data_IF_503396871375
#
_entry.id   IF_503396871375
#
_cell.length_a   1.000
_cell.length_b   1.000
_cell.length_c   1.000
_cell.angle_alpha   90.00
_cell.angle_beta   90.00
_cell.angle_gamma   90.00
#
_symmetry.space_group_name_H-M   'P 1'
#
loop_
_entity.id
_entity.type
_entity.pdbx_description
1 polymer ?
#
# COMPACT_ATOMS: atom_id res chain seq x y z
N UNK A 1 1.99 -21.56 -6.12
CA UNK A 1 2.74 -19.93 -6.15
C UNK A 1 2.16 -19.30 -5.21
N UNK A 2 2.84 -18.37 -4.91
CA UNK A 2 3.15 -18.29 -3.36
C UNK A 2 2.03 -17.11 -3.34
N UNK A 3 0.68 -17.43 -2.39
CA UNK A 3 -0.36 -17.15 -1.79
C UNK A 3 0.24 -16.25 -0.45
N UNK A 4 -0.39 -15.05 0.57
CA UNK A 4 0.34 -14.75 1.04
C UNK A 4 0.75 -15.93 2.55
N UNK A 5 -0.37 -17.10 2.25
CA UNK A 5 0.05 -18.21 3.06
C UNK A 5 0.87 -19.02 2.91
N UNK A 6 1.80 -18.87 1.73
CA UNK A 6 3.05 -18.87 1.21
C UNK A 6 3.98 -18.47 2.24
N UNK A 7 3.98 -17.45 2.39
CA UNK A 7 4.92 -16.33 2.64
C UNK A 7 5.22 -16.88 4.20
N UNK A 8 4.06 -17.34 5.12
CA UNK A 8 3.86 -17.97 5.90
C UNK A 8 4.53 -18.95 5.95
N UNK A 9 4.24 -19.67 5.34
CA UNK A 9 5.17 -21.33 4.77
C UNK A 9 6.49 -21.23 4.75
N UNK A 10 6.92 -20.06 4.33
CA UNK A 10 8.43 -19.92 4.04
C UNK A 10 9.02 -19.51 5.46
N UNK A 11 8.41 -18.35 6.13
CA UNK A 11 9.10 -18.12 7.46
C UNK A 11 8.72 -19.83 8.87
N UNK A 12 8.07 -20.30 8.37
CA UNK A 12 7.64 -21.26 9.24
C UNK A 12 9.12 -22.76 9.08
N UNK A 13 9.26 -22.93 7.87
CA UNK A 13 10.68 -23.75 7.93
C UNK A 13 11.85 -23.32 8.42
N UNK A 14 12.29 -21.57 9.36
CA UNK A 14 13.62 -21.44 9.57
C UNK A 14 13.43 -21.51 11.26
N UNK A 15 13.09 -22.78 11.14
CA UNK A 15 13.23 -23.72 12.74
C UNK A 15 14.82 -23.29 13.49
N UNK A 16 14.91 -22.04 13.62
CA UNK A 16 15.61 -21.46 15.16
C UNK A 16 15.28 -20.29 15.58
N UNK A 17 14.49 -19.46 15.14
CA UNK A 17 14.31 -18.27 15.60
C UNK A 17 13.49 -18.05 16.66
N UNK A 18 13.53 -17.02 17.63
CA UNK A 18 13.51 -17.05 19.32
C UNK A 18 12.02 -16.35 19.07
N UNK A 19 11.07 -17.09 19.37
CA UNK A 19 9.50 -17.04 19.22
C UNK A 19 9.07 -15.76 19.42
N UNK A 20 10.00 -15.24 21.01
CA UNK A 20 9.53 -13.52 21.19
C UNK A 20 9.88 -12.91 20.40
N UNK A 21 11.10 -12.90 19.90
CA UNK A 21 11.50 -12.01 18.85
C UNK A 21 10.46 -11.91 17.60
N UNK A 22 10.01 -13.15 17.09
CA UNK A 22 9.08 -13.00 16.09
C UNK A 22 7.50 -12.54 16.60
N UNK A 23 7.66 -12.88 17.90
CA UNK A 23 6.31 -12.10 18.26
C UNK A 23 6.32 -10.63 18.36
N UNK A 24 7.53 -10.04 19.19
CA UNK A 24 7.81 -8.70 19.05
C UNK A 24 7.30 -7.95 17.81
N UNK A 25 8.05 -8.66 16.60
CA UNK A 25 8.34 -7.90 14.94
C UNK A 25 6.96 -7.74 14.78
N UNK A 26 6.25 -8.88 15.11
CA UNK A 26 4.42 -9.07 14.94
C UNK A 26 3.39 -7.89 15.35
N UNK A 27 4.16 -7.74 16.24
CA UNK A 27 3.54 -6.67 17.17
C UNK A 27 3.49 -4.82 17.14
N UNK A 28 5.11 -5.13 16.15
CA UNK A 28 4.82 -3.36 15.85
C UNK A 28 3.78 -2.68 15.35
N UNK A 29 3.33 -1.50 15.44
CA UNK A 29 2.50 -0.97 14.69
C UNK A 29 3.05 -0.31 13.51
N UNK A 30 2.26 -0.50 12.52
CA UNK A 30 2.15 -0.51 11.00
C UNK A 30 1.04 0.80 10.46
N UNK A 31 1.54 1.62 10.40
CA UNK A 31 0.93 2.97 10.10
C UNK A 31 0.70 3.02 8.77
N UNK A 32 -0.43 2.75 7.51
CA UNK A 32 -0.50 3.24 6.31
C UNK A 32 -1.15 4.28 5.79
N UNK A 33 -1.01 5.10 5.39
CA UNK A 33 -1.79 6.31 4.61
C UNK A 33 -2.12 6.21 2.65
N UNK A 34 -2.84 5.59 3.04
CA UNK A 34 -3.71 5.97 2.03
C UNK A 34 -4.80 7.26 1.10
N UNK A 35 -3.80 7.97 0.51
CA UNK A 35 -4.39 8.83 -0.46
C UNK A 35 -5.55 9.33 -2.25
N UNK A 36 -5.42 10.06 -2.26
CA UNK A 36 -5.98 9.80 -3.38
C UNK A 36 -7.77 10.02 -3.81
N UNK A 37 -7.90 9.82 -5.03
CA UNK A 37 -9.60 9.45 -5.63
C UNK A 37 -10.29 8.04 -4.09
N UNK A 38 -11.34 9.21 -3.32
CA UNK A 38 -12.18 8.43 -2.34
C UNK A 38 -12.30 6.95 -2.88
N UNK A 39 -12.80 6.66 -4.19
CA UNK A 39 -14.02 5.13 -3.91
C UNK A 39 -12.29 4.31 -4.02
N UNK A 40 -11.89 4.72 -5.08
CA UNK A 40 -9.93 3.84 -5.43
C UNK A 40 -9.49 3.33 -3.61
N UNK A 41 -9.20 4.91 -2.78
CA UNK A 41 -9.01 4.17 -1.19
C UNK A 41 -9.39 3.47 -1.03
N UNK A 42 -10.69 3.46 -0.87
CA UNK A 42 -11.89 2.96 0.03
C UNK A 42 -11.62 1.24 -0.44
N UNK A 43 -11.62 1.01 -1.78
CA UNK A 43 -11.53 -0.29 -2.30
C UNK A 43 -10.21 -1.15 -1.92
N UNK A 44 -8.99 0.28 -2.10
CA UNK A 44 -7.52 -0.59 -1.31
C UNK A 44 -7.28 -1.17 -0.14
N UNK A 45 -8.29 -0.35 0.74
CA UNK A 45 -8.41 -0.52 2.26
C UNK A 45 -9.50 -1.79 2.47
N UNK A 46 -10.28 -1.70 1.65
CA UNK A 46 -11.23 -2.85 1.81
C UNK A 46 -10.78 -4.20 1.20
N UNK A 47 -9.98 -4.18 0.15
CA UNK A 47 -9.33 -5.26 -0.11
C UNK A 47 -7.88 -5.31 0.15
N UNK A 48 -7.45 -4.94 1.48
CA UNK A 48 -6.33 -5.12 2.41
C UNK A 48 -6.71 -5.75 3.44
N UNK A 49 -7.81 -5.62 4.32
CA UNK A 49 -8.64 -5.72 5.03
C UNK A 49 -9.13 -7.31 4.96
N UNK A 50 -9.53 -7.23 3.24
CA UNK A 50 -10.45 -8.76 3.11
C UNK A 50 -9.54 -9.71 3.27
N UNK A 51 -8.18 -10.03 3.44
CA UNK A 51 -7.46 -10.93 3.87
C UNK A 51 -7.89 -11.63 5.36
N UNK A 52 -7.91 -12.99 5.29
CA UNK A 52 -7.78 -14.03 5.55
C UNK A 52 -7.23 -14.14 7.25
N UNK A 53 -7.34 -13.37 8.04
CA UNK A 53 -6.70 -13.17 9.23
C UNK A 53 -6.61 -13.94 10.04
N UNK A 54 -5.83 -14.83 10.03
CA UNK A 54 -5.23 -16.15 11.03
C UNK A 54 -5.23 -15.97 12.55
N UNK A 55 -5.45 -14.63 13.09
CA UNK A 55 -5.37 -14.12 14.80
C UNK A 55 -6.06 -13.15 15.23
N UNK A 56 -7.51 -12.89 13.88
CA UNK A 56 -8.09 -11.63 14.11
C UNK A 56 -7.59 -10.53 14.45
N UNK A 57 -8.42 -8.92 14.23
CA UNK A 57 -7.65 -7.70 14.21
C UNK A 57 -7.72 -7.65 15.97
N UNK A 58 -6.37 -6.89 15.72
CA UNK A 58 -5.31 -6.46 16.94
C UNK A 58 -5.51 -4.92 16.53
N UNK A 59 -6.80 -4.16 17.32
CA UNK A 59 -6.20 -2.66 17.62
C UNK A 59 -7.12 -2.13 16.28
N UNK A 60 -6.67 -0.90 16.21
CA UNK A 60 -7.87 0.09 14.75
C UNK A 60 -7.02 -0.28 13.44
N UNK A 61 -7.68 -0.35 12.47
CA UNK A 61 -7.19 -0.38 10.97
C UNK A 61 -5.75 0.80 11.15
N UNK A 62 -5.05 -0.52 10.24
CA UNK A 62 -3.76 0.83 10.18
C UNK A 62 -3.85 1.15 8.73
N UNK A 63 -5.05 0.99 8.05
CA UNK A 63 -4.97 1.80 7.23
C UNK A 63 -5.90 3.30 7.37
N UNK A 64 -5.48 4.22 6.82
CA UNK A 64 -5.71 5.94 7.34
C UNK A 64 -5.89 6.40 5.86
N UNK A 65 -7.15 6.83 5.41
CA UNK A 65 -7.90 7.32 4.30
C UNK A 65 -7.67 8.78 4.65
N UNK A 66 -6.58 9.23 3.01
CA UNK A 66 -6.78 10.61 3.21
C UNK A 66 -7.54 11.36 1.45
N UNK A 67 -7.16 12.76 1.60
CA UNK A 67 -7.32 13.30 0.47
C UNK A 67 -6.03 14.49 -0.37
N UNK A 68 -5.87 14.03 -1.28
CA UNK A 68 -4.52 14.92 -1.69
C UNK A 68 -4.85 16.53 -1.78
N UNK A 69 -6.07 16.62 -1.45
CA UNK A 69 -6.42 18.23 -1.59
C UNK A 69 -5.96 18.69 -0.11
N UNK A 70 -6.20 17.71 0.96
CA UNK A 70 -6.54 18.53 2.27
C UNK A 70 -5.64 17.44 3.26
N UNK A 71 -4.56 16.42 2.46
CA UNK A 71 -3.46 15.97 3.33
C UNK A 71 -1.97 16.77 3.62
N UNK A 72 -1.66 16.99 5.07
CA UNK A 72 -0.54 17.75 5.30
C UNK A 72 0.57 16.83 4.86
N UNK A 73 1.47 16.89 4.27
CA UNK A 73 2.91 16.31 3.99
C UNK A 73 3.66 16.39 5.24
N UNK A 74 3.79 17.51 6.26
CA UNK A 74 4.59 17.23 7.09
C UNK A 74 3.83 16.97 8.18
N UNK A 75 3.04 16.07 8.02
CA UNK A 75 2.67 15.42 9.10
C UNK A 75 2.42 13.89 9.31
N UNK A 76 3.15 13.79 8.33
CA UNK A 76 3.12 12.33 7.66
C UNK A 76 4.36 11.50 8.18
N UNK A 77 5.68 12.18 8.93
CA UNK A 77 6.68 11.46 9.15
C UNK A 77 6.66 10.33 10.09
N UNK A 78 5.69 10.18 10.54
CA UNK A 78 5.49 8.66 11.27
C UNK A 78 4.92 7.54 10.84
N UNK A 79 4.57 7.56 9.16
CA UNK A 79 3.69 6.90 8.21
C UNK A 79 5.08 5.50 7.77
N UNK A 80 4.42 4.43 7.64
CA UNK A 80 5.73 3.34 7.46
C UNK A 80 5.52 3.33 5.79
N UNK A 81 4.23 3.39 5.22
CA UNK A 81 3.58 3.63 3.82
C UNK A 81 3.28 4.45 3.43
N UNK A 82 2.93 5.03 2.32
CA UNK A 82 2.21 5.93 1.84
C UNK A 82 1.57 5.21 0.40
N UNK A 83 0.45 4.92 -0.15
CA UNK A 83 -0.41 4.34 -1.08
C UNK A 83 -1.17 5.36 -1.52
N UNK A 84 -0.74 6.13 -2.86
CA UNK A 84 -1.48 7.12 -3.54
C UNK A 84 -2.51 6.41 -4.43
N UNK A 85 -3.83 6.77 -4.27
CA UNK A 85 -4.59 6.16 -5.03
C UNK A 85 -5.52 7.11 -6.05
N UNK A 86 -4.89 6.27 -7.52
CA UNK A 86 -5.30 7.12 -8.70
C UNK A 86 -6.75 6.95 -9.59
N UNK A 87 -7.53 7.48 -9.81
CA UNK A 87 -8.58 7.05 -11.29
C UNK A 87 -7.84 7.69 -12.20
N UNK A 88 -7.80 6.76 -13.04
CA UNK A 88 -7.30 6.85 -14.59
C UNK A 88 -8.14 8.00 -15.28
N UNK A 89 -9.43 8.38 -15.02
CA UNK A 89 -9.90 8.84 -15.54
C UNK A 89 -9.99 10.45 -15.12
N UNK A 90 -9.53 10.32 -14.03
CA UNK A 90 -9.20 11.86 -12.72
C UNK A 90 -8.20 12.70 -12.94
N UNK A 91 -8.59 13.57 -13.86
CA UNK A 91 -7.37 14.87 -13.69
C UNK A 91 -7.13 15.76 -13.07
N UNK A 92 -5.68 15.16 -12.03
CA UNK A 92 -5.40 16.14 -11.08
C UNK A 92 -5.26 17.37 -11.34
N UNK A 93 -5.86 18.50 -10.19
CA UNK A 93 -5.64 19.63 -10.24
C UNK A 93 -3.75 19.67 -9.97
N UNK A 94 -3.22 21.08 -10.28
CA UNK A 94 -2.16 21.77 -10.28
C UNK A 94 -1.79 21.23 -8.87
N UNK A 95 -2.74 21.83 -7.59
CA UNK A 95 -2.50 21.75 -6.09
C UNK A 95 -1.99 20.16 -5.67
N UNK A 96 -3.34 19.41 -6.30
CA UNK A 96 -2.97 17.92 -5.98
C UNK A 96 -1.14 17.54 -6.42
N UNK A 97 -1.13 17.94 -7.94
CA UNK A 97 0.12 17.20 -8.38
C UNK A 97 1.23 18.28 -7.17
N UNK A 98 0.79 19.18 -6.81
CA UNK A 98 2.28 20.06 -5.91
C UNK A 98 2.13 18.96 -4.64
N UNK A 99 1.27 18.64 -4.23
CA UNK A 99 0.92 17.35 -2.85
C UNK A 99 1.68 15.95 -3.19
N UNK A 100 1.51 16.00 -4.63
CA UNK A 100 1.92 14.51 -4.75
C UNK A 100 3.94 15.23 -4.74
N UNK A 101 4.38 16.06 -5.29
CA UNK A 101 5.52 15.90 -5.42
C UNK A 101 6.20 16.26 -4.09
N UNK A 102 5.76 17.22 -2.93
CA UNK A 102 5.90 17.25 -1.48
C UNK A 102 5.92 15.71 -0.90
N UNK A 103 4.85 14.63 -1.18
CA UNK A 103 5.12 13.41 -0.36
C UNK A 103 6.70 12.95 -1.01
N UNK A 104 7.09 13.07 -2.38
CA UNK A 104 7.78 12.93 -3.34
C UNK A 104 8.79 12.70 -2.50
N UNK A 105 9.21 14.16 -2.28
CA UNK A 105 9.85 14.84 -1.02
C UNK A 105 10.26 14.23 0.21
N UNK A 106 9.36 13.19 0.77
CA UNK A 106 9.94 12.72 2.10
C UNK A 106 10.61 11.61 2.08
N UNK A 107 10.41 10.92 0.60
CA UNK A 107 11.24 9.71 0.88
C UNK A 107 10.82 8.63 1.28
N UNK A 108 9.70 8.64 1.96
CA UNK A 108 9.02 7.57 2.14
C UNK A 108 8.40 6.22 1.29
N UNK A 109 8.33 5.20 1.93
CA UNK A 109 7.76 3.98 1.29
C UNK A 109 6.54 4.53 0.32
N UNK A 110 6.69 4.17 -1.02
CA UNK A 110 5.43 4.64 -1.74
C UNK A 110 4.82 3.55 -2.61
N UNK A 111 3.88 3.39 -2.21
CA UNK A 111 3.25 2.76 -3.97
C UNK A 111 1.96 3.59 -4.29
N UNK A 112 2.14 3.56 -5.93
CA UNK A 112 1.30 4.34 -6.76
C UNK A 112 0.08 3.32 -7.61
N UNK A 113 -1.41 3.10 -7.29
CA UNK A 113 -2.00 2.41 -7.59
C UNK A 113 -2.92 3.40 -8.42
N UNK A 114 -3.37 3.06 -9.99
CA UNK A 114 -4.17 3.28 -10.89
C UNK A 114 -5.33 2.23 -11.72
N UNK A 115 -5.97 2.73 -11.33
CA UNK A 115 -7.55 2.12 -11.82
C UNK A 115 -7.83 2.63 -13.28
N UNK A 116 -7.90 1.69 -14.06
CA UNK A 116 -8.85 2.09 -14.64
C UNK A 116 -8.75 1.35 -16.54
N UNK A 117 -9.54 0.93 -17.12
CA UNK A 117 -9.15 -0.13 -18.25
C UNK A 117 -9.37 0.39 -19.84
N UNK A 118 -9.12 1.51 -19.82
CA UNK A 118 -8.59 2.39 -20.80
C UNK A 118 -7.57 3.69 -20.83
N UNK A 119 -6.31 2.97 -21.61
CA UNK A 119 -5.80 4.09 -22.11
C UNK A 119 -6.37 5.15 -22.46
N UNK A 120 -6.54 6.62 -22.65
CA UNK A 120 -6.39 7.41 -23.52
C UNK A 120 -5.20 7.50 -24.33
N UNK A 121 -4.69 7.48 -25.26
CA UNK A 121 -3.84 7.49 -26.43
C UNK A 121 -2.23 8.68 -25.72
N UNK A 122 -3.43 9.88 -25.53
CA UNK A 122 -2.91 10.88 -24.71
C UNK A 122 -2.60 11.06 -23.36
N UNK A 123 -2.91 10.18 -22.53
CA UNK A 123 -1.92 9.97 -21.48
C UNK A 123 -0.43 9.89 -21.56
N UNK A 124 0.05 11.07 -21.56
CA UNK A 124 1.55 11.24 -21.38
C UNK A 124 2.20 10.25 -20.12
N UNK A 125 3.11 9.27 -20.15
CA UNK A 125 3.30 8.57 -18.86
C UNK A 125 3.20 9.26 -17.60
N UNK A 126 2.63 8.51 -17.22
CA UNK A 126 2.47 8.98 -15.38
C UNK A 126 3.92 8.56 -15.42
N UNK A 127 5.34 9.47 -15.54
CA UNK A 127 6.47 9.09 -15.35
C UNK A 127 6.41 9.47 -13.44
N UNK A 128 7.66 8.57 -12.64
CA UNK A 128 7.34 9.19 -11.70
C UNK A 128 8.01 9.84 -10.57
N UNK A 129 6.78 11.24 -10.88
CA UNK A 129 7.49 12.07 -10.20
C UNK A 129 8.10 11.73 -8.73
N UNK A 130 7.59 10.29 -8.07
CA UNK A 130 7.97 9.91 -7.19
C UNK A 130 9.06 9.07 -7.48
N UNK A 131 10.08 8.98 -8.11
CA UNK A 131 11.58 8.05 -8.33
C UNK A 131 11.43 6.75 -6.79
N UNK A 132 11.07 6.72 -6.16
CA UNK A 132 11.35 5.82 -5.00
C UNK A 132 9.79 4.87 -5.11
N UNK A 133 8.40 5.11 -6.00
CA UNK A 133 7.64 4.48 -5.91
C UNK A 133 7.65 3.45 -6.83
N UNK A 134 6.38 2.53 -6.19
CA UNK A 134 6.47 0.84 -6.85
C UNK A 134 5.06 1.63 -7.40
N UNK A 135 4.92 1.77 -8.59
CA UNK A 135 4.04 1.40 -9.69
C UNK A 135 3.10 0.57 -10.05
N UNK A 136 2.09 0.13 -9.79
CA UNK A 136 0.87 -0.64 -9.50
C UNK A 136 -0.68 0.13 -10.67
N UNK A 137 -0.58 -0.50 -11.86
CA UNK A 137 -1.77 -0.49 -12.85
C UNK A 137 -2.44 -1.56 -12.76
N UNK A 138 -3.61 -0.92 -12.28
CA UNK A 138 -4.93 -1.76 -12.21
C UNK A 138 -5.87 -1.49 -13.29
N UNK A 139 -5.56 -2.06 -14.68
CA UNK A 139 -6.74 -2.09 -15.80
C UNK A 139 -8.47 -2.43 -15.54
N UNK A 140 -8.71 -3.28 -14.69
CA UNK A 140 -9.43 -3.98 -14.50
C UNK A 140 -9.92 -3.69 -12.36
N UNK A 141 -10.41 -3.02 -11.68
CA UNK A 141 -10.55 -4.28 -10.52
C UNK A 141 -11.31 -5.46 -10.47
N UNK A 142 -12.14 -6.01 -11.11
CA UNK A 142 -13.07 -7.22 -10.61
C UNK A 142 -12.12 -8.62 -11.20
N UNK A 143 -10.63 -8.19 -11.86
CA UNK A 143 -10.04 -9.46 -11.94
C UNK A 143 -9.38 -10.24 -10.30
N UNK A 144 -9.08 -11.27 -10.46
CA UNK A 144 -9.05 -11.90 -9.26
C UNK A 144 -7.63 -12.00 -8.55
N UNK A 145 -6.95 -11.43 -9.24
CA UNK A 145 -5.55 -11.30 -9.29
C UNK A 145 -5.03 -10.01 -8.60
N UNK A 146 -6.12 -9.10 -8.21
CA UNK A 146 -5.44 -7.75 -7.38
C UNK A 146 -5.12 -7.69 -6.52
N UNK A 147 -5.40 -8.60 -5.70
CA UNK A 147 -5.33 -8.65 -4.12
C UNK A 147 -3.99 -9.32 -4.19
N UNK A 148 -3.32 -10.25 -4.85
CA UNK A 148 -2.44 -10.61 -4.70
C UNK A 148 -1.42 -9.49 -5.60
N UNK A 149 -1.71 -8.81 -6.11
CA UNK A 149 -0.51 -7.57 -7.42
C UNK A 149 -0.34 -6.58 -5.93
N UNK A 150 -1.58 -6.11 -5.51
CA UNK A 150 -1.56 -5.40 -4.40
C UNK A 150 -0.78 -5.38 -3.48
N UNK A 151 -0.47 -6.63 -3.17
CA UNK A 151 0.42 -7.28 -2.02
C UNK A 151 1.67 -7.30 -2.16
N UNK A 152 1.79 -8.16 -3.43
CA UNK A 152 3.17 -8.10 -3.50
C UNK A 152 3.95 -6.02 -3.73
N UNK A 153 2.92 -5.54 -4.47
CA UNK A 153 3.25 -3.95 -4.67
C UNK A 153 4.01 -3.77 -3.06
N UNK A 154 3.11 -3.59 -1.88
CA UNK A 154 2.93 -3.66 -0.78
C UNK A 154 4.25 -4.15 -0.36
N UNK A 155 4.68 -5.05 -0.29
CA UNK A 155 5.49 -5.55 0.32
C UNK A 155 6.88 -5.31 0.11
N UNK A 156 6.60 -5.13 -1.68
CA UNK A 156 8.19 -4.72 -2.13
C UNK A 156 8.48 -3.42 -1.95
N UNK A 157 7.96 -2.86 -0.99
CA UNK A 157 8.07 -1.65 -0.81
C UNK A 157 8.16 -1.13 1.03
N UNK A 158 7.62 -1.66 1.88
CA UNK A 158 7.61 -2.08 3.30
C UNK A 158 9.21 -2.60 3.99
N UNK A 159 9.25 -1.67 4.86
CA UNK A 159 11.16 -2.09 5.29
C UNK A 159 10.71 -3.24 5.43
N UNK A 160 11.78 -4.19 5.60
CA UNK A 160 11.72 -6.03 5.88
C UNK A 160 11.11 -6.23 7.32
N UNK A 161 11.46 -5.27 8.71
CA UNK A 161 11.46 -5.22 9.60
C UNK A 161 9.60 -5.54 9.41
N UNK A 162 9.05 -4.75 9.13
CA UNK A 162 7.57 -4.40 9.17
C UNK A 162 7.03 -5.79 8.69
N UNK A 163 7.21 -6.47 7.64
CA UNK A 163 6.88 -7.59 6.74
C UNK A 163 6.26 -8.53 8.14
N UNK A 164 6.43 -8.78 8.90
CA UNK A 164 5.94 -9.58 9.97
C UNK A 164 4.79 -9.22 10.29
N UNK A 165 4.75 -7.94 10.76
CA UNK A 165 3.68 -7.03 11.21
C UNK A 165 2.29 -7.05 10.23
N UNK A 166 2.90 -6.80 8.72
CA UNK A 166 1.56 -7.02 7.36
C UNK A 166 1.31 -8.02 7.54
N UNK A 167 1.86 -9.31 7.63
CA UNK A 167 1.52 -10.81 7.27
C UNK A 167 0.44 -11.42 8.42
N UNK A 168 0.90 -10.74 9.83
CA UNK A 168 -0.20 -10.96 10.85
C UNK A 168 -1.59 -10.41 10.83
N UNK A 169 -1.69 -9.57 9.82
CA UNK A 169 -3.07 -8.80 9.57
C UNK A 169 -4.12 -9.15 8.30
N UNK A 170 -2.80 -10.31 7.50
CA UNK A 170 -3.78 -10.49 5.94
C UNK A 170 -4.27 -11.91 6.16
#
# INVERSE_FOLDING_TARGET
>A
MPKWNDLSVAFNTLREIDVAAIRTEAERPLTIVCVGAVGVCQEIATRLERGTQRYGPIGPSPIQLASLATIIPDELHSVDLIIIGLERTTRLSARELTTIDRLAALALPTVVVVWGTALPADAGPLHPRVAHARLLVVPDPMIPDVDEQLASAILDRLPTELHLAAARRS
#
